data_IF_966848512328
#
_entry.id   IF_966848512328
#
_cell.length_a   1.000
_cell.length_b   1.000
_cell.length_c   1.000
_cell.angle_alpha   90.00
_cell.angle_beta   90.00
_cell.angle_gamma   90.00
#
_symmetry.space_group_name_H-M   'P 1'
#
loop_
_entity.id
_entity.type
_entity.pdbx_description
1 polymer ?
#
# COMPACT_ATOMS: atom_id res chain seq x y z
N UNK A 1 29.14 18.56 47.70
CA UNK A 1 29.10 17.77 47.10
C UNK A 1 27.71 16.78 47.12
N UNK A 2 27.15 16.63 45.67
CA UNK A 2 26.34 15.72 45.34
C UNK A 2 26.49 15.18 44.04
N UNK A 3 26.59 14.00 44.34
CA UNK A 3 26.62 12.96 43.77
C UNK A 3 25.82 12.67 42.27
N UNK A 4 26.58 13.30 40.82
CA UNK A 4 25.94 12.71 40.19
C UNK A 4 25.94 11.06 39.92
N UNK A 5 24.63 10.26 39.92
CA UNK A 5 24.36 9.03 39.43
C UNK A 5 24.24 9.20 37.73
N UNK A 6 25.41 8.64 37.68
CA UNK A 6 25.68 8.41 35.95
C UNK A 6 24.60 7.05 36.01
N UNK A 7 23.54 7.29 35.59
CA UNK A 7 22.56 6.32 34.70
C UNK A 7 23.26 5.55 33.45
N UNK A 8 24.27 4.87 33.79
CA UNK A 8 24.33 3.95 32.65
C UNK A 8 23.29 3.66 32.15
N UNK A 9 22.45 3.84 30.64
CA UNK A 9 21.92 2.87 29.80
C UNK A 9 22.17 1.05 29.88
N UNK A 10 20.93 0.92 29.77
CA UNK A 10 21.39 -0.67 30.16
C UNK A 10 21.94 -0.82 28.63
N UNK A 11 22.86 -1.88 29.40
CA UNK A 11 23.65 -3.10 28.07
C UNK A 11 22.94 -3.41 27.09
N UNK A 12 23.32 -3.55 25.91
CA UNK A 12 23.97 -4.08 24.72
C UNK A 12 22.45 -5.22 25.10
N UNK A 13 21.25 -4.61 24.14
CA UNK A 13 20.11 -5.61 23.44
C UNK A 13 21.23 -5.38 21.84
N UNK A 14 22.20 -6.53 21.45
CA UNK A 14 22.86 -6.56 20.65
C UNK A 14 22.01 -6.05 19.21
N UNK A 15 22.24 -4.47 18.38
CA UNK A 15 20.96 -5.00 17.20
C UNK A 15 21.08 -6.23 16.33
N UNK A 16 20.20 -6.82 16.70
CA UNK A 16 19.86 -8.36 15.81
C UNK A 16 19.00 -7.82 14.78
N UNK A 17 19.85 -7.99 13.38
CA UNK A 17 19.07 -7.57 12.14
C UNK A 17 18.28 -8.94 11.94
N UNK A 18 16.83 -8.22 12.14
CA UNK A 18 15.33 -9.22 11.77
C UNK A 18 15.11 -8.76 10.49
N UNK A 19 15.34 -8.07 9.88
CA UNK A 19 15.03 -7.27 8.16
C UNK A 19 15.08 -8.69 7.37
N UNK A 20 13.71 -8.67 6.95
CA UNK A 20 14.10 -10.05 5.88
C UNK A 20 13.47 -9.30 4.78
N UNK A 21 13.09 -8.32 4.41
CA UNK A 21 12.17 -8.54 3.29
C UNK A 21 11.97 -6.74 3.31
N UNK A 22 12.31 -5.57 2.69
CA UNK A 22 11.71 -4.19 1.98
C UNK A 22 10.60 -4.38 1.15
N UNK A 23 9.57 -4.27 1.61
CA UNK A 23 8.33 -3.73 0.51
C UNK A 23 8.01 -1.96 0.03
N UNK A 24 8.38 -1.83 -1.02
CA UNK A 24 9.05 -0.65 -1.34
C UNK A 24 7.80 -0.09 -1.87
N UNK A 25 6.78 0.84 -1.70
CA UNK A 25 5.49 1.32 -1.61
C UNK A 25 5.28 2.92 -2.17
N UNK A 26 3.92 3.17 -2.85
CA UNK A 26 4.09 4.67 -3.30
C UNK A 26 3.98 5.33 -2.13
N UNK A 27 2.83 5.28 -1.30
CA UNK A 27 2.68 5.95 0.23
C UNK A 27 2.26 5.52 1.09
N UNK A 28 1.97 6.14 2.18
CA UNK A 28 1.76 5.33 3.69
C UNK A 28 -0.19 5.03 3.18
N UNK A 29 -1.14 5.36 2.28
CA UNK A 29 -2.19 4.56 1.96
C UNK A 29 -1.60 3.33 1.13
N UNK A 30 -0.74 2.82 0.71
CA UNK A 30 -0.74 1.31 0.07
C UNK A 30 -0.18 0.48 1.62
N UNK A 31 0.50 0.65 2.64
CA UNK A 31 0.99 0.15 3.71
C UNK A 31 -0.47 0.10 3.98
N UNK A 32 -1.29 0.93 4.47
CA UNK A 32 -2.44 1.18 5.24
C UNK A 32 -2.92 -0.25 4.82
N UNK A 33 -3.34 -0.73 3.58
CA UNK A 33 -4.05 -1.34 2.63
C UNK A 33 -3.46 -2.85 2.69
N UNK A 34 -2.00 -2.64 2.21
CA UNK A 34 -1.38 -4.08 2.29
C UNK A 34 -1.60 -4.93 3.75
N UNK A 35 -1.28 -3.78 5.10
CA UNK A 35 -1.22 -4.50 6.42
C UNK A 35 -2.76 -5.18 6.72
N UNK A 36 -3.84 -4.47 5.79
CA UNK A 36 -5.32 -4.99 6.27
C UNK A 36 -6.01 -6.04 5.33
N UNK A 37 -5.32 -5.87 4.38
CA UNK A 37 -5.54 -7.20 2.92
C UNK A 37 -4.29 -8.30 3.54
N UNK A 38 -3.80 -8.06 3.89
CA UNK A 38 -2.87 -9.66 4.01
C UNK A 38 -3.85 -9.77 5.11
N UNK A 39 -4.10 -9.39 6.55
CA UNK A 39 -4.61 -10.06 7.49
C UNK A 39 -5.68 -10.44 7.42
N UNK A 40 -6.83 -10.02 6.55
CA UNK A 40 -7.65 -10.71 6.10
C UNK A 40 -7.70 -12.35 5.30
N UNK A 41 -6.77 -12.00 4.32
CA UNK A 41 -6.36 -12.70 3.41
C UNK A 41 -6.17 -14.08 4.35
N UNK A 42 -4.70 -14.18 5.09
CA UNK A 42 -4.21 -14.75 5.97
C UNK A 42 -5.11 -15.80 6.74
N UNK A 43 -6.34 -14.91 6.99
CA UNK A 43 -7.32 -15.10 8.16
C UNK A 43 -8.18 -16.84 7.33
N UNK A 44 -8.16 -16.43 6.38
CA UNK A 44 -9.02 -17.72 5.54
C UNK A 44 -7.72 -18.54 4.85
N UNK A 45 -6.66 -18.32 4.67
CA UNK A 45 -5.80 -18.82 3.98
C UNK A 45 -4.23 -18.89 4.76
N UNK A 46 -3.80 -19.41 5.45
CA UNK A 46 -2.62 -18.74 6.67
C UNK A 46 -1.65 -19.66 5.92
N UNK A 47 -1.26 -19.63 4.36
CA UNK A 47 -0.26 -19.97 3.81
C UNK A 47 0.41 -18.32 3.03
N UNK A 48 -0.80 -18.21 3.25
CA UNK A 48 -0.86 -16.54 3.37
C UNK A 48 0.26 -15.54 4.34
N UNK A 49 1.33 -14.71 3.65
CA UNK A 49 1.92 -13.89 5.13
C UNK A 49 1.13 -12.84 5.65
N UNK A 50 0.99 -12.74 6.83
CA UNK A 50 0.41 -11.50 7.76
C UNK A 50 1.47 -10.51 8.17
N UNK A 51 1.55 -9.71 6.96
CA UNK A 51 2.53 -8.16 6.43
C UNK A 51 2.14 -7.41 8.01
N UNK A 52 1.29 -7.30 8.72
CA UNK A 52 1.04 -6.88 9.68
C UNK A 52 1.89 -7.09 11.14
N UNK A 53 2.10 -8.72 11.01
CA UNK A 53 2.51 -9.12 11.84
C UNK A 53 4.19 -8.92 11.74
N UNK A 54 4.17 -9.31 10.70
CA UNK A 54 5.79 -9.29 9.51
C UNK A 54 6.57 -8.11 10.29
N UNK A 55 5.49 -7.11 9.45
CA UNK A 55 6.17 -5.37 10.20
C UNK A 55 6.82 -5.38 11.61
N UNK A 56 5.66 -5.33 12.29
CA UNK A 56 5.30 -5.81 13.69
C UNK A 56 7.03 -6.37 14.87
N UNK A 57 7.28 -7.42 14.11
CA UNK A 57 8.36 -8.40 14.49
C UNK A 57 9.48 -7.93 13.95
N UNK A 58 9.19 -6.78 13.03
CA UNK A 58 10.70 -6.61 12.40
C UNK A 58 11.37 -7.30 11.28
N UNK A 59 10.57 -7.93 10.59
CA UNK A 59 11.14 -9.04 9.55
C UNK A 59 10.70 -8.12 8.18
N UNK A 60 9.50 -7.82 8.65
CA UNK A 60 9.10 -6.43 7.13
C UNK A 60 9.38 -5.18 7.54
N UNK A 61 9.86 -4.81 6.31
CA UNK A 61 10.20 -3.56 6.47
C UNK A 61 9.42 -2.48 5.62
N UNK A 62 8.04 -1.53 5.76
CA UNK A 62 7.13 -0.78 4.78
C UNK A 62 8.13 0.75 4.20
N UNK A 63 8.81 0.61 2.87
CA UNK A 63 9.41 1.98 2.87
C UNK A 63 8.73 2.47 1.79
N UNK A 64 8.21 3.78 2.41
CA UNK A 64 6.85 4.86 1.05
C UNK A 64 7.99 5.30 0.39
N UNK A 65 7.93 5.83 -1.04
CA UNK A 65 8.86 6.48 -1.83
C UNK A 65 8.42 7.89 -2.23
N UNK A 66 6.83 7.85 -1.67
CA UNK A 66 6.35 9.11 -2.23
C UNK A 66 5.52 9.37 -3.79
N UNK A 67 5.62 8.35 -3.94
CA UNK A 67 4.91 8.50 -5.89
C UNK A 67 5.97 9.02 -6.77
N UNK A 68 6.70 10.09 -6.54
CA UNK A 68 7.88 10.65 -7.68
C UNK A 68 9.07 9.95 -7.14
N UNK A 69 9.91 10.00 -8.63
CA UNK A 69 11.01 9.95 -8.73
C UNK A 69 11.90 8.61 -8.60
N UNK A 70 10.86 7.58 -8.63
CA UNK A 70 11.11 6.13 -8.52
C UNK A 70 12.69 5.76 -9.28
N UNK A 71 12.81 6.44 -9.90
CA UNK A 71 14.52 6.09 -10.41
C UNK A 71 15.69 6.51 -9.91
N UNK A 72 15.07 7.16 -8.30
CA UNK A 72 15.91 7.19 -7.54
C UNK A 72 16.12 6.16 -6.32
N UNK A 73 14.76 5.19 -6.67
CA UNK A 73 14.63 4.39 -5.65
C UNK A 73 15.20 3.09 -5.93
N UNK A 74 15.23 2.93 -7.52
CA UNK A 74 15.71 1.63 -8.08
C UNK A 74 16.80 0.82 -7.64
N UNK A 75 17.73 1.27 -6.88
CA UNK A 75 19.52 1.38 -6.23
C UNK A 75 19.72 1.91 -4.90
N UNK A 76 18.27 1.92 -4.64
CA UNK A 76 18.60 2.80 -3.19
C UNK A 76 18.71 1.88 -1.83
N UNK A 77 18.51 0.67 -1.76
CA UNK A 77 18.72 -0.22 -0.79
C UNK A 77 19.64 -1.06 -0.81
N UNK A 78 20.49 -1.51 -2.47
CA UNK A 78 20.84 -2.63 -3.05
C UNK A 78 22.25 -2.55 -2.06
N UNK A 79 22.33 -1.61 -1.30
CA UNK A 79 23.67 -1.92 -0.71
C UNK A 79 23.51 -2.09 0.98
N UNK A 80 22.19 -2.67 1.32
CA UNK A 80 21.82 -3.17 2.33
C UNK A 80 21.74 -4.89 1.77
N UNK A 81 22.36 -5.42 0.62
CA UNK A 81 21.72 -6.82 0.26
C UNK A 81 20.48 -7.28 0.68
N UNK A 82 19.94 -6.75 1.45
CA UNK A 82 18.35 -7.32 1.42
C UNK A 82 17.24 -7.13 0.11
N UNK A 83 16.78 -8.39 0.49
CA UNK A 83 15.22 -8.36 -0.47
C UNK A 83 14.30 -7.60 -0.90
N UNK A 84 14.12 -7.16 -1.83
CA UNK A 84 13.25 -6.05 -2.19
C UNK A 84 12.31 -6.45 -2.65
N UNK A 85 11.25 -6.09 -2.23
CA UNK A 85 9.46 -6.04 -3.15
C UNK A 85 8.98 -4.70 -3.60
N UNK A 86 9.34 -4.31 -4.61
CA UNK A 86 8.31 -3.13 -5.44
C UNK A 86 6.72 -3.33 -5.81
N UNK A 87 5.91 -2.68 -5.01
CA UNK A 87 4.31 -2.43 -6.13
C UNK A 87 4.57 -1.17 -6.48
N UNK A 88 3.89 -1.07 -7.42
CA UNK A 88 4.01 -0.06 -8.35
C UNK A 88 1.95 0.09 -9.09
N UNK A 89 1.59 1.58 -8.69
CA UNK A 89 0.69 1.59 -9.58
C UNK A 89 0.47 1.69 -10.92
N UNK A 90 -0.39 1.16 -11.60
CA UNK A 90 -0.32 1.12 -12.92
C UNK A 90 -0.54 2.74 -13.72
N UNK A 91 -0.95 3.10 -12.71
CA UNK A 91 -1.65 4.69 -13.07
C UNK A 91 -2.05 5.04 -14.92
N UNK A 92 -2.36 5.86 -15.19
CA UNK A 92 -2.20 6.14 -16.90
C UNK A 92 -1.23 6.49 -17.42
N UNK A 93 -1.04 6.61 -18.81
CA UNK A 93 0.28 7.00 -19.75
C UNK A 93 0.63 8.37 -19.42
N UNK A 94 1.48 9.24 -19.00
CA UNK A 94 2.36 8.71 -19.29
C UNK A 94 3.73 7.78 -18.03
N UNK A 95 2.65 7.89 -16.91
CA UNK A 95 3.14 7.05 -15.70
C UNK A 95 3.12 5.78 -16.01
N UNK A 96 1.98 4.89 -16.71
CA UNK A 96 2.60 3.54 -16.44
C UNK A 96 3.80 3.31 -17.38
N UNK A 97 4.18 3.71 -18.51
CA UNK A 97 5.49 3.62 -18.96
C UNK A 97 7.07 3.45 -17.88
N UNK A 98 6.80 4.67 -17.92
CA UNK A 98 7.88 4.98 -16.23
C UNK A 98 7.78 3.82 -15.39
N UNK A 99 6.70 3.61 -14.97
CA UNK A 99 6.44 2.28 -13.86
C UNK A 99 6.98 0.96 -14.39
N UNK A 100 6.90 0.35 -15.51
CA UNK A 100 6.93 -0.82 -16.17
C UNK A 100 8.62 -0.94 -16.49
N UNK A 101 8.99 0.28 -16.98
CA UNK A 101 10.08 0.42 -17.32
C UNK A 101 11.37 0.21 -16.17
N UNK A 102 10.91 1.27 -15.12
CA UNK A 102 11.23 0.75 -13.55
C UNK A 102 11.16 -0.91 -13.15
N UNK A 103 10.31 -1.12 -13.50
CA UNK A 103 9.85 -2.66 -12.95
C UNK A 103 10.98 -3.45 -13.58
N UNK A 104 10.95 -3.52 -14.83
CA UNK A 104 12.02 -4.44 -15.46
C UNK A 104 13.14 -4.03 -15.18
N UNK A 105 13.87 -3.08 -14.80
CA UNK A 105 15.14 -2.67 -14.17
C UNK A 105 15.29 -3.32 -13.12
N UNK A 106 14.25 -3.43 -12.00
CA UNK A 106 14.36 -4.03 -10.74
C UNK A 106 14.36 -5.55 -10.73
N UNK A 107 13.67 -5.86 -12.00
CA UNK A 107 13.40 -7.45 -11.93
C UNK A 107 14.92 -8.54 -12.68
N UNK A 108 15.83 -6.94 -13.10
CA UNK A 108 17.03 -7.73 -13.90
C UNK A 108 17.59 -8.36 -12.32
N UNK A 109 17.75 -7.69 -11.14
CA UNK A 109 18.30 -7.52 -9.81
C UNK A 109 17.95 -8.82 -9.12
N UNK A 110 19.27 -9.38 -8.35
CA UNK A 110 18.98 -10.72 -7.72
C UNK A 110 18.39 -10.32 -6.16
N UNK A 111 17.15 -11.19 -5.87
CA UNK A 111 16.76 -10.88 -4.71
C UNK A 111 15.54 -9.88 -4.64
N UNK A 112 15.31 -9.54 -6.13
CA UNK A 112 14.32 -7.74 -6.29
C UNK A 112 13.07 -8.59 -7.02
N UNK A 113 12.20 -7.90 -6.41
CA UNK A 113 10.88 -8.13 -7.63
C UNK A 113 9.95 -7.09 -7.69
N UNK A 114 9.56 -6.52 -8.58
CA UNK A 114 8.57 -5.43 -8.77
C UNK A 114 7.63 -6.17 -9.76
N UNK A 115 6.37 -5.16 -9.50
CA UNK A 115 5.26 -5.92 -10.02
C UNK A 115 4.43 -3.94 -10.17
N UNK A 116 3.85 -4.31 -11.44
CA UNK A 116 2.72 -3.07 -11.82
C UNK A 116 1.78 -3.44 -11.55
N UNK A 117 0.85 -2.92 -10.88
CA UNK A 117 -0.82 -3.53 -10.40
C UNK A 117 -1.15 -3.26 -12.39
N UNK A 118 -2.53 -4.95 -12.17
CA UNK A 118 -3.05 -4.93 -13.67
C UNK A 118 -4.58 -3.30 -13.18
N UNK A 119 -4.90 -3.21 -12.29
CA UNK A 119 -5.74 -2.27 -11.80
C UNK A 119 -4.89 -0.94 -11.88
N UNK A 120 -5.86 0.43 -11.90
CA UNK A 120 -4.60 1.75 -11.76
C UNK A 120 -3.86 1.81 -10.38
N UNK A 121 -4.80 1.40 -9.65
CA UNK A 121 -4.20 1.63 -8.19
C UNK A 121 -5.02 0.70 -7.13
N UNK A 122 -3.86 0.75 -6.05
CA UNK A 122 -4.49 -0.20 -4.80
C UNK A 122 -5.87 -0.23 -4.46
N UNK A 123 -6.89 1.30 -4.98
CA UNK A 123 -8.03 1.82 -4.13
C UNK A 123 -8.98 1.07 -5.75
N UNK A 124 -8.61 0.53 -6.63
CA UNK A 124 -9.53 -0.01 -7.98
C UNK A 124 -9.44 -1.36 -7.12
N UNK A 125 -8.98 -2.14 -6.12
CA UNK A 125 -9.14 -3.36 -5.73
C UNK A 125 -10.61 -3.27 -4.39
N UNK A 126 -10.42 -2.07 -4.41
CA UNK A 126 -11.52 -2.58 -3.45
C UNK A 126 -13.30 -2.41 -3.77
N UNK A 127 -14.29 -3.37 -2.92
CA UNK A 127 -15.45 -3.76 -3.50
C UNK A 127 -16.24 -2.20 -3.58
N UNK A 128 -17.03 -1.77 -4.17
CA UNK A 128 -18.26 -0.70 -4.29
C UNK A 128 -19.30 -0.73 -2.79
N UNK A 129 -19.71 -2.36 -2.69
CA UNK A 129 -20.42 -2.74 -1.41
C UNK A 129 -19.37 -2.17 -0.26
N UNK A 130 -18.08 -2.80 0.11
CA UNK A 130 -17.66 -2.01 1.17
C UNK A 130 -17.58 -0.43 1.36
N UNK A 131 -16.92 0.36 0.28
CA UNK A 131 -17.25 1.51 0.19
C UNK A 131 -19.16 1.97 0.56
N UNK A 132 -20.01 1.21 0.70
CA UNK A 132 -21.25 1.77 0.43
C UNK A 132 -21.23 1.49 1.92
N UNK A 133 -21.05 0.45 2.13
CA UNK A 133 -21.69 -0.07 3.98
C UNK A 133 -20.61 0.89 5.02
N UNK A 134 -19.42 1.65 4.49
CA UNK A 134 -18.56 2.17 5.10
C UNK A 134 -18.93 3.91 6.04
N UNK A 135 -19.39 4.11 3.99
CA UNK A 135 -19.42 5.59 3.99
C UNK A 135 -20.90 5.90 3.85
N UNK A 136 -21.57 4.85 3.66
CA UNK A 136 -23.04 5.00 3.19
C UNK A 136 -23.56 5.88 2.05
N UNK A 137 -22.58 5.78 1.05
CA UNK A 137 -22.90 6.40 -0.39
C UNK A 137 -22.38 5.27 -1.76
N UNK A 138 -23.62 5.36 -2.74
CA UNK A 138 -23.22 4.23 -3.59
C UNK A 138 -22.26 4.82 -4.33
N UNK A 139 -21.35 4.01 -5.09
CA UNK A 139 -20.44 4.30 -6.10
C UNK A 139 -19.92 3.12 -6.89
N UNK A 140 -19.93 3.42 -8.20
CA UNK A 140 -19.50 2.65 -9.25
C UNK A 140 -18.06 3.01 -9.62
N UNK A 141 -17.27 2.35 -10.31
CA UNK A 141 -16.21 2.09 -10.54
C UNK A 141 -15.61 1.57 -11.27
N UNK A 142 -14.44 1.23 -12.78
CA UNK A 142 -13.80 0.24 -13.18
C UNK A 142 -12.51 -0.07 -12.79
N UNK A 143 -11.82 -0.70 -13.62
CA UNK A 143 -10.27 -1.32 -12.79
C UNK A 143 -9.67 -0.38 -13.41
N UNK A 144 -9.90 1.04 -14.22
CA UNK A 144 -9.14 1.72 -14.57
C UNK A 144 -9.71 3.52 -14.06
N UNK A 145 -10.92 3.28 -13.53
CA UNK A 145 -11.60 4.49 -12.84
C UNK A 145 -10.50 5.72 -11.64
N UNK A 146 -10.49 6.96 -11.99
CA UNK A 146 -9.91 7.43 -10.53
C UNK A 146 -10.91 7.36 -9.11
N UNK A 147 -10.40 6.30 -8.22
CA UNK A 147 -11.54 5.84 -7.54
C UNK A 147 -11.39 6.73 -6.01
N UNK A 148 -10.28 6.95 -5.87
CA UNK A 148 -10.24 8.44 -5.34
C UNK A 148 -10.60 9.36 -5.29
N UNK A 149 -10.89 9.30 -6.25
CA UNK A 149 -11.51 11.09 -7.25
C UNK A 149 -13.30 11.35 -6.78
N UNK A 150 -13.64 9.59 -7.84
CA UNK A 150 -14.93 9.35 -7.76
C UNK A 150 -15.49 9.61 -5.98
N UNK A 151 -15.47 8.94 -5.15
CA UNK A 151 -15.45 8.38 -4.11
C UNK A 151 -15.25 10.06 -3.09
N UNK A 152 -14.24 10.72 -3.26
CA UNK A 152 -14.34 12.06 -2.78
C UNK A 152 -14.97 12.80 -3.34
N UNK A 153 -15.51 13.47 -4.52
CA UNK A 153 -16.73 13.89 -5.27
C UNK A 153 -18.11 13.07 -4.45
N UNK A 154 -18.11 12.02 -4.59
CA UNK A 154 -19.29 11.34 -3.63
C UNK A 154 -19.51 11.45 -2.02
N UNK A 155 -18.91 11.72 -1.79
CA UNK A 155 -18.62 12.03 -0.31
C UNK A 155 -19.02 13.77 0.03
N UNK A 156 -18.34 14.58 -1.01
CA UNK A 156 -18.75 15.77 -1.08
C UNK A 156 -20.46 16.41 -0.82
N UNK A 157 -20.73 15.21 -1.90
CA UNK A 157 -21.90 15.84 -2.50
C UNK A 157 -23.45 15.04 -1.33
N UNK A 158 -22.90 14.03 -0.88
CA UNK A 158 -23.68 13.04 0.26
C UNK A 158 -23.76 13.97 1.38
N UNK A 159 -22.90 15.32 2.06
CA UNK A 159 -22.79 16.02 2.64
C UNK A 159 -23.90 17.24 2.49
N UNK A 160 -23.87 17.81 3.55
CA UNK A 160 -24.61 19.43 3.36
C UNK A 160 -23.28 20.29 2.66
N UNK A 161 -23.17 20.00 1.49
CA UNK A 161 -21.89 21.09 0.99
C UNK A 161 -22.80 22.74 0.27
N UNK A 162 -22.60 23.08 0.47
CA UNK A 162 -22.63 24.73 -0.51
C UNK A 162 -21.82 24.33 -1.81
N UNK A 163 -22.30 23.78 -2.65
CA UNK A 163 -22.09 24.08 -3.65
C UNK A 163 -21.87 22.93 -4.44
N UNK A 164 -21.42 22.82 -6.04
CA UNK A 164 -20.94 21.94 -6.91
C UNK A 164 -19.48 21.36 -6.75
N UNK A 165 -19.22 19.84 -6.56
CA UNK A 165 -17.55 19.64 -6.79
C UNK A 165 -17.12 20.41 -7.68
N UNK A 166 -17.75 20.91 -9.25
CA UNK A 166 -16.81 21.63 -10.05
C UNK A 166 -16.53 22.89 -10.00
N UNK A 167 -16.84 23.45 -9.24
CA UNK A 167 -16.36 24.70 -8.53
C UNK A 167 -15.72 24.89 -7.68
N UNK A 168 -14.85 23.67 -6.96
CA UNK A 168 -14.32 23.46 -6.13
C UNK A 168 -12.31 24.04 -6.57
N UNK A 169 -11.73 24.50 -6.28
CA UNK A 169 -10.06 25.04 -6.28
C UNK A 169 -9.52 23.19 -6.80
N UNK A 170 -8.63 23.27 -7.74
CA UNK A 170 -7.66 22.38 -7.77
C UNK A 170 -7.55 21.78 -6.52
N UNK A 171 -6.30 22.51 -5.57
CA UNK A 171 -5.93 22.47 -4.66
C UNK A 171 -7.10 21.71 -3.80
N UNK A 172 -8.71 22.50 -3.62
CA UNK A 172 -9.66 21.76 -2.80
C UNK A 172 -9.65 20.13 -3.01
N UNK A 173 -10.20 19.99 -4.62
CA UNK A 173 -10.66 18.48 -4.99
C UNK A 173 -9.22 17.32 -4.69
N UNK A 174 -7.77 17.90 -4.85
CA UNK A 174 -6.99 17.11 -4.13
C UNK A 174 -6.56 17.18 -3.00
N UNK A 175 -7.22 18.00 -2.20
CA UNK A 175 -7.22 17.64 -0.52
C UNK A 175 -7.61 16.89 0.01
N UNK A 176 -9.62 16.61 -1.11
CA UNK A 176 -10.43 15.84 -0.37
C UNK A 176 -10.39 14.84 -1.23
N UNK A 177 -9.44 14.42 -2.41
CA UNK A 177 -9.05 13.14 -3.01
C UNK A 177 -8.32 12.37 -1.97
N UNK A 178 -7.09 13.04 -1.60
CA UNK A 178 -6.39 12.82 -0.09
C UNK A 178 -6.79 12.14 0.93
N UNK A 179 -7.86 12.45 1.35
CA UNK A 179 -8.74 12.65 2.67
C UNK A 179 -9.78 10.99 1.71
N UNK A 180 -10.33 11.03 1.31
CA UNK A 180 -11.22 9.88 0.55
C UNK A 180 -10.03 8.76 0.62
N UNK A 181 -9.00 8.81 -0.13
CA UNK A 181 -8.28 7.80 -0.31
C UNK A 181 -7.53 6.92 0.71
N UNK A 182 -7.26 8.01 2.02
CA UNK A 182 -6.91 7.57 3.69
C UNK A 182 -7.74 6.72 4.10
N UNK A 183 -9.02 7.67 3.87
CA UNK A 183 -10.03 6.84 4.29
C UNK A 183 -10.42 5.42 3.51
N UNK A 184 -10.55 5.39 2.56
CA UNK A 184 -10.67 3.85 1.81
C UNK A 184 -9.14 2.87 2.12
N UNK A 185 -8.42 3.38 1.95
CA UNK A 185 -7.15 2.14 2.83
C UNK A 185 -7.44 2.18 4.07
N UNK A 186 -7.90 3.20 4.94
CA UNK A 186 -7.96 2.56 6.19
C UNK A 186 -9.17 1.57 6.44
N UNK A 187 -10.72 2.70 6.95
CA UNK A 187 -11.49 2.25 7.19
C UNK A 187 -12.28 1.41 6.20
N UNK A 188 -12.77 1.46 4.83
CA UNK A 188 -12.77 0.74 4.51
C UNK A 188 -12.21 -0.51 4.01
N UNK A 189 -10.86 -0.79 4.28
CA UNK A 189 -10.21 -2.19 3.85
C UNK A 189 -10.14 -2.89 4.75
N UNK A 190 -10.61 -2.23 6.08
CA UNK A 190 -10.45 -2.82 7.42
C UNK A 190 -12.20 -3.63 7.44
N UNK A 191 -12.89 -3.00 7.03
CA UNK A 191 -14.41 -3.96 6.37
C UNK A 191 -14.73 -5.22 5.25
N UNK A 192 -13.21 -4.95 4.72
CA UNK A 192 -13.64 -5.81 3.16
C UNK A 192 -13.15 -6.90 3.76
N UNK A 193 -14.01 -8.31 3.11
CA UNK A 193 -14.06 -9.83 3.49
C UNK A 193 -13.46 -10.50 2.66
N UNK A 194 -12.95 -11.79 3.16
CA UNK A 194 -11.85 -12.20 1.28
C UNK A 194 -13.13 -12.57 0.04
N UNK A 195 -14.07 -13.03 0.38
CA UNK A 195 -15.23 -12.94 -0.64
C UNK A 195 -15.22 -11.84 -1.51
N UNK A 196 -15.56 -10.33 -0.19
CA UNK A 196 -15.57 -9.27 -1.63
C UNK A 196 -13.93 -8.92 -2.30
N UNK A 197 -12.83 -9.66 -1.85
CA UNK A 197 -11.76 -9.53 -2.28
C UNK A 197 -11.80 -10.04 -3.40
N UNK A 198 -11.99 -11.45 -3.95
CA UNK A 198 -12.38 -12.27 -4.34
C UNK A 198 -13.14 -11.69 -5.56
N UNK A 199 -14.42 -11.35 -5.53
CA UNK A 199 -15.45 -10.67 -6.30
C UNK A 199 -14.50 -9.41 -7.01
N UNK A 200 -13.75 -8.37 -6.44
CA UNK A 200 -12.79 -7.41 -7.02
C UNK A 200 -11.47 -8.00 -7.85
N UNK A 201 -11.13 -9.38 -7.62
CA UNK A 201 -9.71 -9.92 -7.93
C UNK A 201 -9.81 -11.41 -8.35
N UNK A 202 -10.74 -11.60 -8.56
CA UNK A 202 -10.92 -12.97 -9.41
C UNK A 202 -9.72 -13.79 -10.13
N UNK A 203 -8.43 -12.90 -10.27
CA UNK A 203 -7.32 -13.36 -10.69
C UNK A 203 -6.67 -13.96 -9.34
N UNK A 204 -6.61 -13.40 -8.15
CA UNK A 204 -6.07 -13.60 -7.09
C UNK A 204 -4.66 -12.49 -7.05
N UNK A 205 -4.55 -11.92 -7.90
CA UNK A 205 -3.15 -10.92 -8.17
C UNK A 205 -2.94 -10.28 -6.46
N UNK A 206 -3.81 -9.75 -5.86
CA UNK A 206 -3.25 -9.60 -4.76
C UNK A 206 -2.67 -10.70 -3.35
N UNK A 207 -3.33 -11.46 -3.95
CA UNK A 207 -2.78 -13.20 -2.77
C UNK A 207 -1.24 -13.20 -3.72
N UNK A 208 -1.23 -13.51 -4.79
CA UNK A 208 0.27 -13.03 -5.46
C UNK A 208 1.53 -12.80 -5.08
N UNK A 209 0.70 -11.31 -4.95
CA UNK A 209 1.85 -10.29 -4.18
C UNK A 209 2.53 -10.80 -2.93
N UNK A 210 1.42 -11.01 -1.66
CA UNK A 210 1.61 -11.62 -0.87
C UNK A 210 2.53 -12.91 -0.48
N UNK A 211 2.12 -13.92 -1.74
CA UNK A 211 3.13 -15.06 -1.44
C UNK A 211 4.37 -14.52 -2.14
N UNK A 212 4.00 -13.89 -3.33
CA UNK A 212 5.88 -13.44 -3.23
C UNK A 212 7.05 -12.37 -2.43
N UNK A 213 6.20 -11.12 -1.64
CA UNK A 213 6.63 -11.46 -0.47
C UNK A 213 6.91 -12.44 0.42
N UNK A 214 6.13 -13.18 1.05
CA UNK A 214 6.80 -14.72 1.66
C UNK A 214 7.85 -15.19 1.15
N UNK A 215 7.64 -15.70 -0.31
CA UNK A 215 8.91 -16.20 -0.70
C UNK A 215 10.71 -15.39 -0.52
N UNK A 216 10.27 -13.99 -0.79
CA UNK A 216 11.74 -13.12 -0.42
C UNK A 216 11.88 -12.95 0.70
N UNK A 217 11.36 -13.00 1.70
CA UNK A 217 11.20 -12.65 3.09
C UNK A 217 12.29 -14.01 3.66
N UNK A 218 11.94 -15.40 3.04
CA UNK A 218 12.70 -16.96 3.53
C UNK A 218 14.21 -16.78 2.33
N UNK A 219 14.07 -16.00 1.30
CA UNK A 219 15.45 -16.05 0.64
C UNK A 219 16.79 -16.03 1.38
N UNK A 220 16.51 -15.43 2.85
CA UNK A 220 17.78 -14.99 3.27
C UNK A 220 18.55 -16.03 4.17
#
# INVERSE_FOLDING_TARGET
MTEFHNHKPPDDQALVDRARVLVIVEGTNDIEFLRRISLTLHAVDSDLPNLAEMEQQGQLIFVPFGGYNLPSWIHRFASLGKPEFFLLDHEVSPETESRQEAAEIINQRTGCRAIVTRKRSLENYLHPNAVRDAGQIDVAFDDFDPVGTIVAKKLFESGIADGPWELLSRRSKSRLTSRAKRWLNTTVTSQITAELIEQRDPHGEIASWLTTIGQLAQSL
#
